data_IF_090131341820
#
_entry.id   IF_090131341820
#
_cell.length_a   1.000
_cell.length_b   1.000
_cell.length_c   1.000
_cell.angle_alpha   90.00
_cell.angle_beta   90.00
_cell.angle_gamma   90.00
#
_symmetry.space_group_name_H-M   'P 1'
#
loop_
_entity.id
_entity.type
_entity.pdbx_description
1 polymer ?
#
# COMPACT_ATOMS: atom_id res chain seq x y z
N UNK A 1 -39.90 -7.52 -10.56
CA UNK A 1 -40.29 -6.08 -10.84
C UNK A 1 -38.70 -5.97 -10.54
N UNK A 2 -37.67 -6.85 -10.39
CA UNK A 2 -36.17 -6.22 -10.73
C UNK A 2 -35.69 -6.32 -12.56
N UNK A 3 -36.72 -6.48 -13.60
CA UNK A 3 -36.32 -6.97 -14.96
C UNK A 3 -35.45 -5.86 -16.16
N UNK A 4 -36.17 -4.32 -15.63
CA UNK A 4 -35.49 -2.89 -15.90
C UNK A 4 -34.09 -2.59 -15.86
N UNK A 5 -32.98 -3.24 -14.92
CA UNK A 5 -31.72 -2.95 -15.03
C UNK A 5 -30.97 -3.87 -15.80
N UNK A 6 -31.75 -5.22 -16.09
CA UNK A 6 -31.47 -6.28 -17.11
C UNK A 6 -31.34 -6.20 -18.49
N UNK A 7 -31.90 -4.91 -18.61
CA UNK A 7 -32.07 -4.55 -19.96
C UNK A 7 -31.44 -3.70 -20.58
N UNK A 8 -30.08 -3.35 -19.95
CA UNK A 8 -28.32 -3.30 -20.14
C UNK A 8 -27.57 -4.08 -20.26
N UNK A 9 -27.62 -5.19 -21.36
CA UNK A 9 -26.47 -6.14 -21.76
C UNK A 9 -24.91 -5.01 -21.68
N UNK A 10 -25.30 -3.99 -22.07
CA UNK A 10 -23.71 -2.88 -22.51
C UNK A 10 -23.31 -2.60 -21.34
N UNK A 11 -23.44 -2.35 -19.89
CA UNK A 11 -22.91 -2.30 -18.47
C UNK A 11 -22.73 -3.44 -18.40
N UNK A 12 -22.69 -4.75 -18.76
CA UNK A 12 -22.07 -6.09 -18.29
C UNK A 12 -20.93 -6.35 -19.24
N UNK A 13 -21.16 -5.80 -20.47
CA UNK A 13 -20.21 -6.26 -21.49
C UNK A 13 -18.80 -4.90 -21.01
N UNK A 14 -19.52 -3.76 -21.05
CA UNK A 14 -18.54 -2.48 -20.54
C UNK A 14 -17.79 -2.85 -19.60
N UNK A 15 -18.10 -3.65 -18.55
CA UNK A 15 -17.86 -3.96 -17.18
C UNK A 15 -16.59 -5.07 -17.25
N UNK A 16 -17.16 -6.07 -18.33
CA UNK A 16 -16.58 -7.40 -18.64
C UNK A 16 -15.26 -7.63 -19.48
N UNK A 17 -15.39 -5.94 -20.04
CA UNK A 17 -14.12 -5.29 -21.18
C UNK A 17 -13.12 -4.67 -20.64
N UNK A 18 -14.02 -3.74 -19.64
CA UNK A 18 -12.73 -3.32 -18.72
C UNK A 18 -12.15 -4.04 -17.83
N UNK A 19 -12.34 -4.84 -16.99
CA UNK A 19 -11.80 -5.98 -15.99
C UNK A 19 -11.12 -6.86 -17.16
N UNK A 20 -11.18 -7.70 -18.34
CA UNK A 20 -10.31 -7.81 -19.12
C UNK A 20 -8.97 -7.09 -19.39
N UNK A 21 -9.25 -6.00 -20.01
CA UNK A 21 -8.79 -5.12 -19.69
C UNK A 21 -7.48 -4.58 -18.93
N UNK A 22 -7.90 -4.32 -17.91
CA UNK A 22 -7.37 -4.50 -16.12
C UNK A 22 -6.04 -5.55 -16.23
N UNK A 23 -6.54 -6.80 -16.52
CA UNK A 23 -5.59 -7.65 -16.06
C UNK A 23 -4.48 -7.98 -17.71
N UNK A 24 -5.21 -7.79 -18.53
CA UNK A 24 -4.31 -7.65 -20.18
C UNK A 24 -2.98 -6.45 -19.99
N UNK A 25 -3.75 -5.47 -19.22
CA UNK A 25 -2.66 -4.54 -18.81
C UNK A 25 -1.35 -4.87 -18.13
N UNK A 26 -1.69 -5.48 -16.91
CA UNK A 26 -1.01 -5.68 -15.57
C UNK A 26 0.10 -7.37 -16.03
N UNK A 27 -0.60 -7.73 -16.43
CA UNK A 27 0.47 -9.20 -17.30
C UNK A 27 1.51 -8.57 -18.46
N UNK A 28 0.94 -7.72 -18.93
CA UNK A 28 1.89 -6.95 -19.82
C UNK A 28 3.01 -6.52 -19.40
N UNK A 29 2.26 -5.07 -18.74
CA UNK A 29 3.39 -4.53 -17.69
C UNK A 29 3.96 -5.50 -17.06
N UNK A 30 4.06 -6.12 -16.72
CA UNK A 30 5.29 -7.39 -15.79
C UNK A 30 6.34 -7.52 -16.69
N UNK A 31 6.10 -7.74 -18.14
CA UNK A 31 6.82 -8.32 -18.90
C UNK A 31 8.45 -7.17 -19.49
N UNK A 32 7.61 -5.86 -19.29
CA UNK A 32 9.01 -4.76 -19.23
C UNK A 32 9.65 -4.68 -18.60
N UNK A 33 10.83 -5.03 -17.70
CA UNK A 33 11.50 -5.07 -16.58
C UNK A 33 11.85 -3.61 -15.96
N UNK A 34 10.92 -2.82 -15.92
CA UNK A 34 10.79 -1.50 -14.57
C UNK A 34 9.91 -2.07 -14.09
N UNK A 35 10.02 -2.57 -12.66
CA UNK A 35 9.55 -3.18 -11.18
C UNK A 35 9.31 -1.95 -10.90
N UNK A 36 8.27 -0.63 -11.20
CA UNK A 36 8.16 0.03 -9.84
C UNK A 36 6.94 0.03 -9.60
N UNK A 37 6.84 -0.20 -8.48
CA UNK A 37 4.93 -0.07 -8.46
C UNK A 37 4.24 0.87 -9.01
N UNK A 38 3.34 0.45 -10.02
CA UNK A 38 2.35 1.66 -10.12
C UNK A 38 0.80 0.96 -10.26
N UNK A 39 0.78 0.91 -8.68
CA UNK A 39 -0.79 0.85 -8.77
C UNK A 39 -1.76 2.27 -9.22
N UNK A 40 -2.50 2.30 -8.99
CA UNK A 40 -3.45 3.72 -9.84
C UNK A 40 -2.58 4.69 -8.49
N UNK A 41 -1.82 5.24 -9.33
CA UNK A 41 -1.19 6.79 -8.89
C UNK A 41 -2.59 7.61 -8.85
N UNK A 42 -3.10 7.46 -7.88
CA UNK A 42 -4.04 8.60 -7.55
C UNK A 42 -3.24 9.76 -6.47
N UNK A 43 -2.46 10.52 -7.32
CA UNK A 43 -1.26 11.24 -7.05
C UNK A 43 -1.79 12.43 -6.27
N UNK A 44 -3.26 12.54 -5.57
CA UNK A 44 -3.92 13.37 -4.47
C UNK A 44 -4.92 12.26 -4.34
N UNK A 45 -4.98 12.54 -2.71
CA UNK A 45 -6.11 12.06 -2.13
C UNK A 45 -7.53 12.62 -2.48
N UNK A 46 -7.40 13.79 -2.94
CA UNK A 46 -8.48 14.64 -3.60
C UNK A 46 -9.37 13.25 -4.23
N UNK A 47 -8.68 13.35 -5.26
CA UNK A 47 -9.25 12.49 -6.51
C UNK A 47 -9.37 10.93 -6.15
N UNK A 48 -9.12 10.43 -4.91
CA UNK A 48 -9.17 9.10 -4.37
C UNK A 48 -10.66 9.10 -3.78
N UNK A 49 -11.04 10.53 -2.83
CA UNK A 49 -11.98 10.61 -2.13
C UNK A 49 -12.88 10.32 -2.81
N UNK A 50 -13.48 11.16 -3.55
CA UNK A 50 -14.76 11.19 -4.60
C UNK A 50 -15.15 9.90 -5.53
N UNK A 51 -14.14 9.04 -5.34
CA UNK A 51 -14.28 7.51 -6.27
C UNK A 51 -14.91 6.21 -5.23
N UNK A 52 -14.23 6.67 -3.98
CA UNK A 52 -14.55 5.46 -3.06
C UNK A 52 -15.90 6.44 -2.43
N UNK A 53 -16.17 7.22 -2.27
CA UNK A 53 -17.47 7.84 -1.70
C UNK A 53 -18.85 7.47 -2.98
N UNK A 54 -18.41 7.53 -3.58
CA UNK A 54 -19.31 6.75 -4.86
C UNK A 54 -19.39 5.70 -4.94
N UNK A 55 -18.41 4.71 -4.73
CA UNK A 55 -18.48 3.55 -4.55
C UNK A 55 -19.52 2.85 -3.13
N UNK A 56 -19.05 3.40 -2.31
CA UNK A 56 -19.74 3.38 -0.68
C UNK A 56 -21.08 3.82 -0.50
N UNK A 57 -21.56 4.78 -2.03
CA UNK A 57 -23.26 5.38 -2.10
C UNK A 57 -23.80 3.60 -2.91
N UNK A 58 -22.98 3.31 -3.93
CA UNK A 58 -23.63 2.46 -4.85
C UNK A 58 -23.54 1.20 -3.59
N UNK A 59 -22.96 0.84 -2.85
CA UNK A 59 -22.85 -0.59 -2.19
C UNK A 59 -23.84 -0.34 -0.65
N UNK A 60 -23.76 1.01 0.07
CA UNK A 60 -24.97 1.07 1.14
C UNK A 60 -26.05 1.18 0.40
N UNK A 61 -26.65 1.71 -1.02
CA UNK A 61 -28.13 1.24 -1.32
C UNK A 61 -28.62 -0.22 -1.72
N UNK A 62 -27.55 -0.75 -2.31
CA UNK A 62 -28.35 -2.20 -2.50
C UNK A 62 -28.17 -3.13 -0.70
N UNK A 63 -27.20 -2.58 0.55
CA UNK A 63 -27.45 -3.30 1.54
C UNK A 63 -28.72 -2.47 2.49
N UNK A 64 -28.88 -1.21 2.18
CA UNK A 64 -30.10 -0.78 2.87
C UNK A 64 -31.31 -1.36 2.18
N UNK A 65 -31.23 -1.98 0.67
CA UNK A 65 -32.31 -2.18 0.20
C UNK A 65 -32.61 -3.74 0.37
N UNK A 66 -31.40 -4.93 0.93
CA UNK A 66 -31.87 -5.98 1.56
C UNK A 66 -31.77 -5.71 3.22
N UNK A 67 -31.52 -5.11 4.15
CA UNK A 67 -31.89 -4.87 5.39
C UNK A 67 -33.16 -4.16 5.27
N UNK A 68 -34.20 -3.11 4.48
CA UNK A 68 -35.21 -3.18 4.45
C UNK A 68 -36.53 -4.34 3.79
N UNK A 69 -35.84 -5.59 3.28
CA UNK A 69 -36.32 -6.60 3.15
C UNK A 69 -36.19 -7.31 4.48
N UNK A 70 -35.58 -7.20 5.29
CA UNK A 70 -35.06 -8.14 6.43
C UNK A 70 -35.51 -7.28 7.71
N UNK A 71 -35.72 -6.26 7.71
CA UNK A 71 -36.08 -5.23 9.10
C UNK A 71 -36.86 -4.24 8.43
N UNK A 72 -37.71 -3.71 9.55
CA UNK A 72 -38.49 -2.35 9.02
C UNK A 72 -38.07 -1.51 10.13
N UNK A 73 -37.08 -2.13 10.83
CA UNK A 73 -36.63 -0.40 12.01
C UNK A 73 -35.44 0.23 11.29
N UNK A 74 -36.03 1.37 10.59
CA UNK A 74 -34.99 2.23 10.46
C UNK A 74 -33.46 2.51 10.77
N UNK A 75 -33.53 2.57 12.11
CA UNK A 75 -32.23 2.96 13.37
C UNK A 75 -31.47 1.62 12.78
N UNK A 76 -31.94 0.57 12.55
CA UNK A 76 -31.04 -0.93 12.40
C UNK A 76 -30.20 -0.73 11.00
N UNK A 77 -31.06 0.03 9.94
CA UNK A 77 -30.40 -0.28 8.75
C UNK A 77 -29.28 1.00 8.71
N UNK A 78 -29.52 2.20 9.23
CA UNK A 78 -28.88 3.45 9.41
C UNK A 78 -27.59 3.06 9.99
N UNK A 79 -27.38 1.96 11.42
CA UNK A 79 -26.60 1.88 11.98
C UNK A 79 -25.63 0.67 11.56
N UNK A 80 -26.25 -0.36 10.81
CA UNK A 80 -25.96 -1.72 9.84
C UNK A 80 -24.98 -0.81 8.96
N UNK A 81 -25.23 0.33 8.08
CA UNK A 81 -25.04 0.66 6.89
C UNK A 81 -23.93 1.16 7.30
N UNK A 82 -23.66 2.35 8.08
CA UNK A 82 -22.20 3.03 8.79
C UNK A 82 -21.17 2.42 9.06
N UNK A 83 -21.73 0.96 9.99
CA UNK A 83 -20.67 0.11 10.37
C UNK A 83 -20.14 -0.91 9.53
N UNK A 84 -21.15 -1.33 8.85
CA UNK A 84 -20.51 -1.52 6.90
C UNK A 84 -19.59 -0.65 6.14
N UNK A 85 -20.15 0.37 6.07
CA UNK A 85 -19.13 1.45 5.43
C UNK A 85 -17.59 1.34 6.13
N UNK A 86 -17.90 1.49 7.68
CA UNK A 86 -16.29 2.04 8.14
C UNK A 86 -15.88 0.61 8.37
N UNK A 87 -16.09 -0.90 8.17
CA UNK A 87 -15.58 -1.57 8.46
C UNK A 87 -14.89 -1.96 6.82
N UNK A 88 -15.91 -2.01 5.65
CA UNK A 88 -14.99 -2.09 4.54
C UNK A 88 -14.15 -0.89 4.04
N UNK A 89 -13.91 0.23 4.91
CA UNK A 89 -13.23 0.57 4.55
C UNK A 89 -11.77 0.49 5.72
N UNK A 90 -11.93 -0.23 6.65
CA UNK A 90 -10.86 -0.64 7.16
C UNK A 90 -10.01 -1.51 6.97
N UNK A 91 -11.09 -2.60 6.00
CA UNK A 91 -10.52 -3.79 5.33
C UNK A 91 -9.72 -3.49 4.14
N UNK A 92 -10.42 -2.58 4.00
CA UNK A 92 -9.74 -2.17 2.01
C UNK A 92 -8.03 -0.98 2.86
N UNK A 93 -7.91 -0.87 3.57
CA UNK A 93 -6.79 -0.59 4.47
C UNK A 93 -5.48 -2.03 5.17
N UNK A 94 -6.40 -2.56 5.54
CA UNK A 94 -5.69 -3.61 5.44
C UNK A 94 -5.48 -4.56 4.84
N UNK A 95 -6.34 -4.57 3.39
CA UNK A 95 -5.89 -5.49 2.27
C UNK A 95 -4.91 -4.74 1.80
N UNK A 96 -4.44 -3.26 1.46
CA UNK A 96 -3.42 -2.48 1.14
C UNK A 96 -2.55 -3.14 1.45
N UNK A 97 -2.15 -3.34 2.70
CA UNK A 97 -1.06 -3.34 3.61
C UNK A 97 -0.79 -5.15 3.47
N UNK A 98 -1.76 -5.80 3.70
CA UNK A 98 -1.12 -7.18 3.15
C UNK A 98 -0.88 -7.33 1.74
N UNK A 99 -0.94 -6.59 0.49
CA UNK A 99 -0.79 -6.84 -0.53
C UNK A 99 1.09 -6.17 -0.95
N UNK A 100 1.18 -5.55 0.16
CA UNK A 100 2.64 -4.90 0.60
C UNK A 100 3.52 -6.12 0.99
N UNK A 101 2.94 -6.65 1.56
CA UNK A 101 3.92 -8.30 2.92
C UNK A 101 4.02 -9.32 1.80
N UNK A 102 2.75 -9.79 1.03
CA UNK A 102 2.58 -10.75 0.29
C UNK A 102 3.14 -10.57 -1.44
N UNK A 103 3.60 -10.99 -1.97
CA UNK A 103 4.55 -10.95 -3.18
C UNK A 103 3.52 -10.79 -4.12
N UNK A 104 2.59 -12.78 -4.08
CA UNK A 104 1.90 -13.11 -4.81
C UNK A 104 0.20 -12.60 -4.83
N UNK A 105 0.70 -11.49 -3.59
CA UNK A 105 -1.15 -11.18 -3.22
C UNK A 105 -1.85 -10.59 -4.59
N UNK A 106 -0.97 -9.54 -4.77
CA UNK A 106 -1.45 -8.81 -6.05
C UNK A 106 -2.12 -9.52 -7.23
N UNK A 107 -1.27 -10.43 -7.93
CA UNK A 107 -1.36 -11.09 -8.76
C UNK A 107 -2.79 -12.15 -8.58
N UNK A 108 -2.93 -12.58 -7.43
CA UNK A 108 -3.96 -13.22 -6.98
C UNK A 108 -5.13 -12.59 -7.02
N UNK A 109 -5.34 -11.39 -6.77
CA UNK A 109 -6.04 -9.93 -6.99
C UNK A 109 -6.48 -10.06 -8.43
N UNK A 110 -5.45 -9.92 -9.25
CA UNK A 110 -5.96 -9.65 -10.68
C UNK A 110 -6.13 -11.14 -11.53
N UNK A 111 -5.19 -12.07 -10.82
CA UNK A 111 -6.09 -13.37 -11.35
C UNK A 111 -7.92 -13.41 -11.20
N UNK A 112 -8.20 -13.38 -9.75
CA UNK A 112 -9.52 -13.31 -9.51
C UNK A 112 -10.05 -12.45 -10.26
N UNK A 113 -9.38 -10.91 -10.41
CA UNK A 113 -10.31 -10.19 -11.65
C UNK A 113 -10.81 -10.70 -12.67
N UNK A 114 -10.22 -11.42 -13.57
CA UNK A 114 -9.68 -12.18 -14.90
C UNK A 114 -11.02 -13.20 -14.64
N UNK A 115 -11.00 -14.06 -13.62
CA UNK A 115 -12.13 -14.68 -13.77
C UNK A 115 -13.75 -14.00 -13.43
N UNK A 116 -13.65 -12.96 -12.89
CA UNK A 116 -14.95 -12.14 -12.17
C UNK A 116 -15.51 -11.51 -13.96
N UNK A 117 -14.40 -10.80 -14.83
CA UNK A 117 -14.18 -10.84 -15.87
C UNK A 117 -15.05 -11.13 -17.10
N UNK A 118 -14.15 -12.83 -17.19
CA UNK A 118 -14.72 -13.85 -17.72
C UNK A 118 -15.76 -14.46 -17.58
N UNK A 119 -16.18 -14.60 -16.05
CA UNK A 119 -17.41 -14.87 -15.85
C UNK A 119 -18.62 -13.87 -16.24
N UNK A 120 -18.38 -12.96 -16.50
CA UNK A 120 -19.38 -11.35 -17.20
C UNK A 120 -19.56 -11.71 -18.55
N UNK A 121 -18.48 -12.10 -19.05
CA UNK A 121 -18.13 -12.05 -20.55
C UNK A 121 -19.22 -13.59 -21.08
N UNK A 122 -19.18 -14.66 -20.19
CA UNK A 122 -19.52 -15.73 -20.50
C UNK A 122 -20.73 -15.80 -20.36
N UNK A 123 -21.86 -14.90 -19.20
CA UNK A 123 -23.09 -14.95 -18.99
C UNK A 123 -23.83 -13.63 -20.28
N UNK A 124 -23.00 -12.88 -20.49
CA UNK A 124 -23.24 -12.08 -22.03
C UNK A 124 -23.87 -12.98 -23.54
N UNK A 125 -22.63 -13.45 -23.34
CA UNK A 125 -22.44 -14.83 -24.54
C UNK A 125 -23.69 -15.83 -24.58
N UNK A 126 -23.37 -16.13 -23.17
CA UNK A 126 -24.79 -17.43 -23.09
C UNK A 126 -24.72 -17.97 -21.75
N UNK A 127 -26.04 -16.53 -21.12
CA UNK A 127 -26.36 -17.21 -20.18
C UNK A 127 -26.80 -18.45 -19.31
N UNK A 128 -26.58 -19.72 -20.08
CA UNK A 128 -27.25 -21.02 -19.81
C UNK A 128 -25.70 -21.63 -19.32
N UNK A 129 -24.73 -20.89 -19.76
CA UNK A 129 -23.14 -21.73 -19.16
C UNK A 129 -22.48 -21.03 -18.35
N UNK A 130 -23.17 -20.07 -17.17
CA UNK A 130 -22.86 -19.89 -16.73
C UNK A 130 -22.01 -20.44 -15.33
N UNK A 131 -20.64 -20.33 -14.98
CA UNK A 131 -20.48 -21.41 -14.29
C UNK A 131 -21.12 -20.82 -12.75
N UNK A 132 -21.12 -22.14 -11.70
CA UNK A 132 -22.12 -21.81 -10.63
C UNK A 132 -21.47 -20.83 -9.24
N UNK A 133 -22.76 -20.25 -8.91
CA UNK A 133 -21.54 -19.24 -7.72
C UNK A 133 -20.51 -19.68 -6.39
N UNK A 134 -20.64 -21.13 -6.44
CA UNK A 134 -20.02 -21.75 -5.21
C UNK A 134 -18.68 -22.41 -5.57
N UNK A 135 -18.88 -22.43 -7.44
CA UNK A 135 -17.49 -22.77 -8.05
C UNK A 135 -15.97 -21.54 -8.37
N UNK A 136 -17.22 -20.32 -8.55
CA UNK A 136 -16.25 -18.89 -8.02
C UNK A 136 -15.56 -18.88 -6.82
N UNK A 137 -16.35 -18.76 -5.97
CA UNK A 137 -16.09 -18.66 -4.37
C UNK A 137 -14.87 -19.59 -3.84
N UNK A 138 -15.14 -21.19 -4.21
CA UNK A 138 -13.76 -21.75 -4.37
C UNK A 138 -12.70 -21.55 -4.70
N UNK A 139 -13.02 -21.44 -6.50
CA UNK A 139 -11.74 -20.96 -6.79
C UNK A 139 -11.10 -19.87 -6.61
N UNK A 140 -11.71 -18.82 -6.27
CA UNK A 140 -11.16 -17.38 -5.53
C UNK A 140 -10.26 -17.48 -4.64
N UNK A 141 -11.08 -18.46 -3.58
CA UNK A 141 -10.37 -18.50 -2.40
C UNK A 141 -9.24 -19.74 -2.29
N UNK A 142 -9.07 -20.80 -3.86
CA UNK A 142 -7.87 -20.76 -3.57
C UNK A 142 -6.67 -20.59 -4.13
N UNK A 143 -6.81 -19.69 -5.18
CA UNK A 143 -6.27 -17.94 -5.69
C UNK A 143 -5.66 -17.33 -4.60
N UNK A 144 -6.54 -16.86 -3.82
CA UNK A 144 -6.38 -16.18 -2.48
C UNK A 144 -5.37 -17.00 -1.88
N UNK A 145 -5.27 -18.06 -1.50
CA UNK A 145 -4.57 -19.18 -0.32
C UNK A 145 -3.42 -19.51 -1.03
N UNK A 146 -3.38 -19.82 -2.18
CA UNK A 146 -1.81 -18.94 -2.79
C UNK A 146 -1.20 -17.81 -3.09
N UNK A 147 -2.09 -16.43 -2.91
CA UNK A 147 -1.53 -15.83 -2.85
C UNK A 147 -1.01 -15.21 -1.68
N UNK A 148 -1.40 -15.63 -0.53
CA UNK A 148 -1.21 -15.48 0.47
C UNK A 148 0.29 -16.82 0.86
N UNK A 149 0.94 -17.48 -0.13
CA UNK A 149 1.65 -18.69 0.31
C UNK A 149 3.15 -18.27 0.58
N UNK A 150 3.48 -16.93 0.07
CA UNK A 150 4.77 -16.13 -0.04
C UNK A 150 5.12 -14.90 0.30
N UNK A 151 5.53 -14.66 1.48
CA UNK A 151 5.89 -13.58 2.17
C UNK A 151 7.56 -13.13 1.68
N UNK A 152 7.03 -11.44 1.42
CA UNK A 152 8.61 -10.78 1.34
C UNK A 152 9.60 -11.23 2.11
N UNK A 153 10.36 -12.07 1.75
CA UNK A 153 11.45 -12.25 2.64
C UNK A 153 12.65 -10.87 2.26
N UNK A 154 12.64 -9.66 2.49
CA UNK A 154 14.03 -9.04 1.95
C UNK A 154 15.46 -9.73 2.12
N UNK A 155 15.91 -9.66 1.01
CA UNK A 155 17.13 -10.71 1.08
C UNK A 155 18.41 -9.56 1.04
N UNK A 156 17.72 -7.92 1.52
CA UNK A 156 18.71 -7.50 2.24
C UNK A 156 19.70 -7.47 2.91
N UNK A 157 19.13 -8.24 4.40
CA UNK A 157 20.08 -8.35 5.51
C UNK A 157 21.32 -9.52 4.61
N UNK A 158 21.11 -10.23 4.13
CA UNK A 158 22.54 -10.82 3.59
C UNK A 158 23.34 -9.92 2.52
N UNK A 159 22.82 -8.87 1.60
CA UNK A 159 23.59 -8.33 1.03
C UNK A 159 24.47 -7.20 1.34
N UNK A 160 23.86 -6.90 2.77
CA UNK A 160 24.44 -5.61 3.36
C UNK A 160 25.28 -6.36 4.24
N UNK A 161 24.92 -7.51 4.89
CA UNK A 161 25.89 -8.45 5.90
C UNK A 161 27.68 -8.94 4.97
N UNK A 162 27.21 -9.31 3.53
CA UNK A 162 28.23 -9.69 2.61
C UNK A 162 29.08 -8.30 2.44
N UNK A 163 28.22 -7.28 1.88
CA UNK A 163 29.21 -5.91 1.58
C UNK A 163 29.89 -5.50 3.11
N UNK A 164 29.25 -5.36 4.13
CA UNK A 164 29.83 -5.21 5.32
C UNK A 164 31.40 -5.98 5.47
N UNK A 165 31.03 -7.49 5.24
CA UNK A 165 32.44 -8.64 5.56
C UNK A 165 33.37 -8.30 4.26
N UNK A 166 32.85 -8.01 3.20
CA UNK A 166 33.73 -7.41 2.16
C UNK A 166 34.15 -6.14 2.37
N UNK A 167 33.67 -5.38 2.42
CA UNK A 167 34.92 -4.03 3.57
C UNK A 167 35.26 -4.25 4.71
N UNK A 168 35.08 -5.02 5.63
CA UNK A 168 35.91 -5.10 6.38
C UNK A 168 36.97 -6.10 6.36
N UNK A 169 36.77 -6.64 5.43
CA UNK A 169 37.71 -7.93 4.83
C UNK A 169 39.31 -6.95 4.14
N UNK A 170 38.54 -6.13 3.71
CA UNK A 170 39.97 -5.29 2.75
C UNK A 170 40.04 -4.10 3.49
N UNK A 171 40.40 -3.97 4.57
CA UNK A 171 40.76 -2.69 5.03
C UNK A 171 41.98 -3.31 6.00
N UNK A 172 43.64 -2.86 5.61
CA UNK A 172 44.06 -3.17 6.91
C UNK A 172 44.68 -2.20 7.71
N UNK A 173 43.68 -1.59 8.87
CA UNK A 173 43.67 -0.62 9.63
C UNK A 173 43.46 -0.59 11.21
N UNK A 174 43.28 -2.37 11.39
CA UNK A 174 43.08 -2.80 12.40
C UNK A 174 44.15 -4.20 13.21
N UNK A 175 45.51 -3.76 12.48
CA UNK A 175 46.65 -4.43 13.46
C UNK A 175 47.66 -3.74 13.38
N UNK A 176 47.97 -2.46 13.75
CA UNK A 176 49.40 -1.95 13.34
C UNK A 176 48.84 -0.69 14.98
N UNK A 177 49.14 -1.04 15.64
CA UNK A 177 49.09 -0.21 16.69
C UNK A 177 51.16 -0.24 17.28
N UNK A 178 51.58 0.84 17.05
CA UNK A 178 53.06 0.67 17.48
C UNK A 178 53.66 1.54 18.64
N UNK A 179 53.77 0.92 19.53
CA UNK A 179 54.16 1.30 21.05
C UNK A 179 56.22 1.70 20.64
N UNK A 180 56.09 3.35 20.47
CA UNK A 180 57.48 3.46 20.57
C UNK A 180 57.71 4.82 21.64
N UNK A 181 58.27 4.02 22.49
CA UNK A 181 59.31 5.11 23.24
C UNK A 181 60.16 5.93 22.69
N UNK A 182 60.99 7.26 23.18
CA UNK A 182 62.04 7.71 23.48
C UNK A 182 62.32 8.28 22.02
N UNK A 183 63.20 9.44 22.11
CA UNK A 183 63.63 10.38 21.01
C UNK A 183 63.50 10.90 19.91
N UNK A 184 63.70 12.10 20.27
CA UNK A 184 64.18 13.61 19.60
C UNK A 184 63.52 14.96 19.90
N UNK A 185 63.85 15.93 20.69
CA UNK A 185 63.60 17.06 20.60
C UNK A 185 64.30 17.70 19.25
N UNK A 186 63.65 18.37 18.35
CA UNK A 186 63.98 19.55 18.22
C UNK A 186 62.62 20.46 18.09
N UNK A 187 63.36 21.98 18.00
CA UNK A 187 62.40 23.29 17.89
C UNK A 187 61.16 23.23 17.45
N UNK A 188 60.33 23.72 17.90
CA UNK A 188 58.64 24.64 18.15
C UNK A 188 59.22 26.01 16.93
N UNK A 189 58.48 26.14 16.35
CA UNK A 189 58.13 27.72 15.95
C UNK A 189 56.78 27.90 16.35
N UNK A 190 57.02 29.33 17.00
CA UNK A 190 55.59 29.71 18.18
C UNK A 190 55.01 30.39 17.50
N UNK A 191 53.75 29.32 17.13
CA UNK A 191 52.59 29.86 16.58
C UNK A 191 51.23 29.58 17.62
N UNK A 192 51.19 31.48 17.57
CA UNK A 192 49.47 31.75 17.97
C UNK A 192 49.20 31.15 19.31
N UNK A 193 49.23 31.77 20.08
CA UNK A 193 48.38 31.31 21.17
C UNK A 193 47.32 32.46 21.40
N UNK A 194 45.98 31.52 21.06
CA UNK A 194 44.50 31.27 20.82
C UNK A 194 43.85 32.12 21.78
N UNK A 195 43.86 33.61 22.19
CA UNK A 195 43.46 34.25 23.53
C UNK A 195 41.95 33.98 23.64
N UNK A 196 41.26 33.46 25.08
CA UNK A 196 40.15 33.12 24.71
C UNK A 196 39.44 34.00 24.63
N UNK A 197 37.75 33.38 23.93
CA UNK A 197 36.59 34.36 23.59
C UNK A 197 36.51 34.71 24.72
N UNK A 198 35.57 35.87 25.49
CA UNK A 198 34.98 36.49 26.39
C UNK A 198 33.75 35.83 26.35
N UNK A 199 33.00 35.56 27.42
CA UNK A 199 31.93 35.20 27.74
C UNK A 199 30.70 36.06 27.53
N UNK A 200 29.41 35.92 26.71
CA UNK A 200 28.92 37.29 26.89
C UNK A 200 28.28 37.64 28.53
N UNK A 201 27.79 38.82 28.65
CA UNK A 201 27.31 39.37 29.96
C UNK A 201 26.07 38.79 29.94
N UNK A 202 25.78 38.20 31.64
CA UNK A 202 23.98 37.86 31.71
C UNK A 202 23.25 38.99 32.01
N UNK A 203 23.79 40.48 31.84
CA UNK A 203 22.64 41.66 31.98
C UNK A 203 21.75 42.27 30.84
N UNK A 204 21.94 41.08 29.66
CA UNK A 204 21.09 42.23 28.66
C UNK A 204 20.09 40.58 28.26
N UNK A 205 19.40 40.50 28.63
CA UNK A 205 18.11 39.42 28.62
C UNK A 205 17.18 39.89 28.69
N UNK A 206 16.88 40.58 27.38
CA UNK A 206 16.08 41.20 26.95
C UNK A 206 14.28 40.34 27.66
N UNK A 207 13.91 40.41 28.20
CA UNK A 207 12.39 39.16 28.24
C UNK A 207 11.71 39.97 27.38
N UNK A 208 11.27 38.63 26.55
CA UNK A 208 10.36 38.40 25.33
C UNK A 208 8.55 38.76 26.16
N UNK A 209 8.25 39.49 26.37
CA UNK A 209 6.82 39.82 26.82
C UNK A 209 5.72 38.80 25.97
N UNK A 210 4.97 38.33 26.39
CA UNK A 210 3.55 37.58 25.78
C UNK A 210 2.68 38.55 25.88
N UNK A 211 2.16 38.37 24.74
CA UNK A 211 0.79 38.63 24.45
C UNK A 211 -0.56 37.88 24.00
N UNK A 212 -0.80 38.19 24.48
CA UNK A 212 -2.24 37.46 24.24
C UNK A 212 -3.57 38.09 23.20
N UNK A 213 -4.06 37.25 22.28
CA UNK A 213 -5.29 37.72 21.49
C UNK A 213 -5.93 35.97 21.69
N UNK A 214 -7.13 36.05 21.95
CA UNK A 214 -8.67 36.09 22.23
C UNK A 214 -9.09 36.39 20.61
#
# INVERSE_FOLDING_TARGET
TATWVLQFWQFEVLGAAYLLWLVFKHFTAATDGEAHHHGPRFNSLWQAIPIIAFTDLAFSLDSVTTALALSKEIMVILLGGAIGVLTLRFMAGLFIRWLEEFEYLEDAGFVTVAFVGLRLLVRVIDPALVPPEWVMVTLIALVFAWGFSKRTLEPEAETVVEELALVQAASPVVAGIPELEHHATPDLPKLIETQPVPLPDPANRVPKETDSLV
#
